data_IF_655873842719
#
_entry.id   IF_655873842719
#
_cell.length_a   1.000
_cell.length_b   1.000
_cell.length_c   1.000
_cell.angle_alpha   90.00
_cell.angle_beta   90.00
_cell.angle_gamma   90.00
#
_symmetry.space_group_name_H-M   'P 1'
#
loop_
_entity.id
_entity.type
_entity.pdbx_description
1 polymer ?
#
# COMPACT_ATOMS: atom_id res chain seq x y z
N UNK A 1 -52.08 -17.52 -43.14
CA UNK A 1 -53.63 -18.17 -42.69
C UNK A 1 -54.21 -17.09 -41.74
N UNK A 2 -55.35 -16.72 -42.04
CA UNK A 2 -56.07 -15.82 -40.81
C UNK A 2 -57.04 -16.66 -39.85
N UNK A 3 -56.98 -15.98 -38.57
CA UNK A 3 -58.27 -16.15 -37.37
C UNK A 3 -57.59 -15.77 -36.31
N UNK A 4 -58.07 -14.20 -35.37
CA UNK A 4 -59.35 -14.23 -35.18
C UNK A 4 -59.51 -15.14 -33.51
N UNK A 5 -58.97 -14.73 -32.49
CA UNK A 5 -60.02 -13.87 -31.04
C UNK A 5 -61.46 -14.27 -30.65
N UNK A 6 -60.81 -14.25 -29.54
CA UNK A 6 -62.07 -14.40 -28.74
C UNK A 6 -61.95 -13.28 -27.92
N UNK A 7 -63.04 -12.56 -27.17
CA UNK A 7 -63.14 -11.69 -26.04
C UNK A 7 -64.49 -11.57 -25.20
N UNK A 8 -64.34 -11.92 -23.90
CA UNK A 8 -65.00 -11.44 -22.85
C UNK A 8 -64.95 -11.18 -21.79
N UNK A 9 -64.42 -9.52 -21.27
CA UNK A 9 -66.30 -8.81 -21.11
C UNK A 9 -66.53 -9.28 -19.01
N UNK A 10 -65.96 -9.04 -18.23
CA UNK A 10 -66.73 -7.74 -16.98
C UNK A 10 -67.63 -8.34 -16.23
N UNK A 11 -68.06 -8.09 -14.77
CA UNK A 11 -67.77 -6.51 -14.80
C UNK A 11 -66.93 -5.91 -13.04
N UNK A 12 -66.26 -4.99 -12.97
CA UNK A 12 -67.34 -3.40 -12.41
C UNK A 12 -67.18 -3.62 -10.85
N UNK A 13 -66.21 -3.37 -10.26
CA UNK A 13 -66.71 -2.53 -9.07
C UNK A 13 -65.66 -0.84 -8.92
N UNK A 14 -66.67 0.19 -8.67
CA UNK A 14 -66.22 1.15 -9.01
C UNK A 14 -66.42 1.84 -7.11
N UNK A 15 -65.21 2.39 -6.39
CA UNK A 15 -65.72 2.93 -5.06
C UNK A 15 -64.25 4.42 -5.33
N UNK A 16 -65.32 5.02 -5.59
CA UNK A 16 -64.54 6.89 -5.24
C UNK A 16 -64.42 7.09 -4.00
N UNK A 17 -62.75 7.71 -3.92
CA UNK A 17 -62.85 8.95 -2.53
C UNK A 17 -61.15 9.33 -2.47
N UNK A 18 -61.22 10.46 -3.09
CA UNK A 18 -61.04 11.57 -2.65
C UNK A 18 -59.17 12.12 -2.30
N UNK A 19 -58.85 13.17 -3.07
CA UNK A 19 -57.89 14.08 -2.99
C UNK A 19 -57.63 14.52 -1.97
N UNK A 20 -56.86 14.41 -1.56
CA UNK A 20 -55.82 15.33 -0.29
C UNK A 20 -53.80 15.85 -0.43
N UNK A 21 -54.07 16.75 -0.74
CA UNK A 21 -52.98 17.25 -1.32
C UNK A 21 -52.04 17.69 0.12
N UNK A 22 -50.97 16.80 0.21
CA UNK A 22 -49.73 17.65 0.97
C UNK A 22 -48.74 18.09 0.15
N UNK A 23 -47.72 19.36 0.04
CA UNK A 23 -46.51 19.63 -0.77
C UNK A 23 -45.36 18.72 0.05
N UNK A 24 -44.98 18.08 -0.54
CA UNK A 24 -43.25 17.90 0.12
C UNK A 24 -42.14 18.89 -0.29
N UNK A 25 -41.81 19.45 0.65
CA UNK A 25 -40.67 20.19 1.04
C UNK A 25 -39.88 19.49 -0.09
N UNK A 26 -38.87 20.76 -0.56
CA UNK A 26 -37.49 20.46 -1.78
C UNK A 26 -36.82 20.00 -0.97
N UNK A 27 -36.10 18.51 -1.34
CA UNK A 27 -35.26 18.33 -0.40
C UNK A 27 -33.75 19.33 -0.82
N UNK A 28 -33.48 19.23 0.73
CA UNK A 28 -32.03 19.72 0.64
C UNK A 28 -31.18 19.19 -0.42
N UNK A 29 -30.31 19.80 -1.03
CA UNK A 29 -29.04 19.38 -1.81
C UNK A 29 -28.42 18.90 -0.56
N UNK A 30 -28.24 17.46 -1.07
CA UNK A 30 -26.95 16.45 -0.19
C UNK A 30 -25.62 17.22 -0.87
N UNK A 31 -24.96 18.83 0.16
CA UNK A 31 -23.47 18.38 -0.31
C UNK A 31 -22.81 17.46 -0.23
N UNK A 32 -22.46 16.85 -1.59
CA UNK A 32 -21.15 16.23 -1.41
C UNK A 32 -19.95 16.03 -0.33
N UNK A 33 -20.15 15.14 0.67
CA UNK A 33 -19.08 14.92 1.70
C UNK A 33 -17.58 15.04 0.70
N UNK A 34 -17.25 15.74 1.69
CA UNK A 34 -15.30 15.83 0.95
C UNK A 34 -14.84 14.35 0.67
N UNK A 35 -13.96 14.48 -0.66
CA UNK A 35 -12.97 13.64 -1.24
C UNK A 35 -12.22 13.56 -0.01
N UNK A 36 -11.89 13.57 1.44
CA UNK A 36 -10.99 12.73 1.93
C UNK A 36 -10.61 11.21 1.82
N UNK A 37 -9.40 11.43 1.31
CA UNK A 37 -8.12 10.42 0.89
C UNK A 37 -7.96 9.19 1.20
N UNK A 38 -8.95 8.77 2.72
CA UNK A 38 -9.13 7.35 2.72
C UNK A 38 -10.42 6.79 3.64
N UNK A 39 -10.79 5.54 3.24
CA UNK A 39 -12.15 5.22 4.16
C UNK A 39 -12.01 4.94 5.57
N UNK A 40 -11.80 6.50 6.21
CA UNK A 40 -11.63 5.94 7.71
C UNK A 40 -13.11 7.33 8.01
N UNK A 41 -13.66 6.24 9.03
CA UNK A 41 -14.57 7.38 9.52
C UNK A 41 -14.06 8.44 10.40
N UNK A 42 -14.54 9.47 10.81
CA UNK A 42 -14.46 10.38 11.15
C UNK A 42 -14.48 10.57 12.79
N UNK A 43 -13.40 9.94 13.75
CA UNK A 43 -13.99 10.45 15.38
C UNK A 43 -12.67 11.26 15.94
N UNK A 44 -13.84 12.50 16.45
CA UNK A 44 -13.59 13.88 16.96
C UNK A 44 -12.37 14.66 16.92
N UNK A 45 -12.71 15.98 17.07
CA UNK A 45 -11.80 17.02 17.01
C UNK A 45 -10.82 16.95 17.47
N UNK A 46 -9.31 16.18 16.81
CA UNK A 46 -8.71 16.23 17.79
C UNK A 46 -7.06 17.33 17.18
N UNK A 47 -7.27 18.41 17.70
CA UNK A 47 -6.04 19.78 17.25
C UNK A 47 -4.69 18.87 16.95
N UNK A 48 -4.25 17.67 18.19
CA UNK A 48 -3.26 17.67 18.55
C UNK A 48 -3.12 16.56 18.31
N UNK A 49 -2.04 15.56 17.33
CA UNK A 49 -1.57 14.60 17.03
C UNK A 49 -0.97 13.29 18.43
N UNK A 50 -1.45 12.38 19.05
CA UNK A 50 -1.18 11.41 19.86
C UNK A 50 0.47 10.52 19.77
N UNK A 51 0.23 9.81 20.02
CA UNK A 51 1.46 8.99 19.98
C UNK A 51 2.72 8.79 19.75
N UNK A 52 3.45 8.16 19.17
CA UNK A 52 5.02 7.90 19.41
C UNK A 52 5.84 9.18 18.94
N UNK A 53 4.95 9.76 17.62
CA UNK A 53 5.20 10.91 16.95
C UNK A 53 4.52 12.54 17.30
N UNK A 54 3.51 12.58 18.65
CA UNK A 54 2.95 13.50 18.87
C UNK A 54 3.48 15.08 18.66
N UNK A 55 5.11 15.28 18.98
CA UNK A 55 5.46 16.67 19.55
C UNK A 55 6.84 16.30 18.96
N UNK A 56 6.88 15.78 17.65
CA UNK A 56 7.50 15.81 16.56
C UNK A 56 7.66 16.61 15.17
N UNK A 57 8.54 17.26 15.39
CA UNK A 57 8.61 18.79 14.28
C UNK A 57 8.66 18.24 13.39
N UNK A 58 9.36 17.22 13.13
CA UNK A 58 9.59 16.44 11.17
C UNK A 58 8.24 15.85 11.10
N UNK A 59 7.40 15.71 11.69
CA UNK A 59 6.29 14.90 11.40
C UNK A 59 4.80 15.69 11.27
N UNK A 60 4.93 16.93 12.03
CA UNK A 60 4.12 18.21 11.48
C UNK A 60 4.23 18.63 10.46
N UNK A 61 5.84 19.24 10.37
CA UNK A 61 6.04 19.42 8.68
C UNK A 61 5.77 18.70 7.33
N UNK A 62 5.86 17.11 7.57
CA UNK A 62 5.04 16.47 6.89
C UNK A 62 3.30 16.38 6.59
N UNK A 63 3.11 16.45 8.11
CA UNK A 63 1.66 16.67 7.73
C UNK A 63 1.11 17.97 6.95
N UNK A 64 1.86 19.08 7.29
CA UNK A 64 1.66 20.48 6.55
C UNK A 64 1.75 20.57 4.70
N UNK A 65 3.47 19.09 4.90
CA UNK A 65 3.58 19.42 3.41
C UNK A 65 2.31 18.55 2.13
N UNK A 66 1.99 17.58 3.43
CA UNK A 66 0.91 16.82 3.08
C UNK A 66 -0.34 17.31 1.93
N UNK A 67 -0.96 17.74 3.63
CA UNK A 67 -2.16 18.83 3.48
C UNK A 67 -1.78 19.79 1.74
N UNK A 68 -0.91 20.21 2.58
CA UNK A 68 -0.49 21.70 0.99
C UNK A 68 -0.29 21.18 -0.36
N UNK A 69 0.15 20.14 -0.57
CA UNK A 69 0.81 19.26 -1.45
C UNK A 69 -0.22 18.46 -2.22
N UNK A 70 -1.02 17.66 -1.79
CA UNK A 70 -1.54 16.62 -2.31
C UNK A 70 -3.22 16.57 -1.37
N UNK A 71 -3.42 17.34 -0.88
CA UNK A 71 -4.53 17.73 -0.50
C UNK A 71 -5.45 16.66 0.54
N UNK A 72 -4.40 16.06 1.67
CA UNK A 72 -4.69 15.16 2.79
C UNK A 72 -5.69 16.04 3.38
N UNK A 73 -6.58 15.69 3.98
CA UNK A 73 -6.89 15.74 5.05
C UNK A 73 -6.14 16.09 6.36
N UNK A 74 -6.23 17.08 7.17
CA UNK A 74 -5.04 16.85 8.02
C UNK A 74 -5.26 16.09 9.30
N UNK A 75 -7.09 16.15 9.70
CA UNK A 75 -7.35 15.29 10.99
C UNK A 75 -7.21 13.82 10.48
N UNK A 76 -7.65 13.49 9.31
CA UNK A 76 -7.26 11.98 8.75
C UNK A 76 -5.71 11.79 9.10
N UNK A 77 -4.56 12.56 8.72
CA UNK A 77 -3.05 12.18 8.36
C UNK A 77 -3.07 12.55 9.96
N UNK A 78 -3.28 13.10 11.01
CA UNK A 78 -2.96 12.82 12.34
C UNK A 78 -3.36 11.59 13.28
N UNK A 79 -4.77 10.90 12.77
CA UNK A 79 -5.14 9.70 13.24
C UNK A 79 -4.29 8.64 12.66
N UNK A 80 -4.16 8.32 11.73
CA UNK A 80 -3.29 7.38 10.70
C UNK A 80 -1.73 7.59 11.80
N UNK A 81 -1.20 8.87 11.71
CA UNK A 81 0.26 8.94 12.17
C UNK A 81 -0.02 8.62 13.93
N UNK A 82 -0.88 8.98 14.45
CA UNK A 82 -1.08 8.82 16.24
C UNK A 82 -0.77 7.49 16.34
N UNK A 83 -1.13 6.86 15.63
CA UNK A 83 -1.15 4.85 15.51
C UNK A 83 0.26 4.20 14.89
N UNK A 84 1.33 5.29 14.22
CA UNK A 84 2.83 5.02 13.61
C UNK A 84 3.40 4.54 15.17
N UNK A 85 4.36 3.66 14.90
CA UNK A 85 5.13 3.47 16.02
C UNK A 85 6.52 3.96 15.81
N UNK A 86 7.62 4.30 16.76
CA UNK A 86 8.51 4.31 16.70
C UNK A 86 9.41 3.28 17.08
N UNK A 87 10.13 2.34 15.59
CA UNK A 87 10.33 1.44 16.07
C UNK A 87 12.06 1.48 16.24
N UNK A 88 12.87 1.38 17.47
CA UNK A 88 13.85 1.59 17.73
C UNK A 88 15.06 0.39 17.01
N UNK A 89 14.42 -0.81 16.64
CA UNK A 89 14.85 -1.70 15.46
C UNK A 89 15.41 -1.59 14.42
N UNK A 90 14.21 -0.53 13.80
CA UNK A 90 14.38 -0.24 12.36
C UNK A 90 15.51 0.81 12.25
N UNK A 91 15.61 1.84 13.35
CA UNK A 91 16.99 2.27 13.54
C UNK A 91 18.89 2.11 13.83
N UNK A 92 18.26 0.78 14.68
CA UNK A 92 19.72 0.02 14.86
C UNK A 92 20.18 -0.79 13.56
N UNK A 93 18.76 -1.24 13.20
CA UNK A 93 19.12 -1.97 11.44
C UNK A 93 20.30 -1.23 10.78
N UNK A 94 19.11 -0.05 10.57
CA UNK A 94 19.87 1.39 9.43
C UNK A 94 21.26 1.41 9.92
N UNK A 95 21.40 1.20 10.90
CA UNK A 95 22.94 1.74 11.38
C UNK A 95 24.02 0.98 11.50
N UNK A 96 23.57 -0.45 11.74
CA UNK A 96 24.64 -1.68 11.32
C UNK A 96 24.16 -1.85 9.94
N UNK A 97 24.05 -1.48 8.87
CA UNK A 97 24.26 -1.42 7.46
C UNK A 97 25.05 0.08 7.03
N UNK A 98 24.86 0.75 7.68
CA UNK A 98 26.32 2.22 7.71
C UNK A 98 27.17 1.96 6.42
N UNK A 99 27.43 2.62 5.10
CA UNK A 99 28.55 2.50 4.58
C UNK A 99 29.76 2.23 5.66
N UNK A 100 30.20 1.50 5.86
CA UNK A 100 32.33 1.48 6.42
C UNK A 100 32.70 1.38 5.72
N UNK A 101 34.04 2.25 5.33
CA UNK A 101 35.09 2.72 4.71
C UNK A 101 35.92 1.73 4.94
N UNK A 102 35.78 0.60 5.19
CA UNK A 102 37.19 -0.43 5.39
C UNK A 102 37.61 -1.39 4.30
N UNK A 103 38.56 -1.38 3.88
CA UNK A 103 39.01 -2.59 2.94
C UNK A 103 38.61 -3.86 3.03
N UNK A 104 38.82 -4.83 2.36
CA UNK A 104 37.98 -6.13 2.14
C UNK A 104 39.75 -6.55 2.97
N UNK A 105 39.19 -7.95 3.48
CA UNK A 105 40.68 -8.46 4.38
C UNK A 105 40.86 -9.31 3.77
N UNK A 106 41.01 -9.36 2.42
CA UNK A 106 41.20 -10.60 1.67
C UNK A 106 40.18 -11.98 1.69
N UNK A 107 40.79 -12.90 0.30
CA UNK A 107 40.03 -14.11 0.51
C UNK A 107 39.45 -15.05 1.97
N UNK A 108 38.55 -14.51 2.24
CA UNK A 108 37.80 -15.19 3.44
C UNK A 108 36.70 -16.41 2.91
N UNK A 109 36.29 -16.47 1.81
CA UNK A 109 34.73 -17.16 1.19
C UNK A 109 34.17 -16.52 1.79
N UNK A 110 33.94 -14.98 1.74
CA UNK A 110 32.71 -14.52 1.72
C UNK A 110 31.68 -14.63 0.58
N UNK A 111 31.72 -14.86 -0.36
CA UNK A 111 31.04 -15.19 -1.79
C UNK A 111 30.48 -16.33 -1.25
N UNK A 112 30.92 -17.97 -1.07
CA UNK A 112 30.26 -19.08 -0.75
C UNK A 112 29.60 -19.30 0.54
N UNK A 113 29.84 -18.62 1.56
CA UNK A 113 29.04 -17.87 2.52
C UNK A 113 28.04 -17.05 2.41
N UNK A 114 27.59 -16.41 1.26
CA UNK A 114 26.35 -15.47 1.29
C UNK A 114 25.90 -16.81 -0.19
N UNK A 115 25.95 -17.05 -1.36
CA UNK A 115 25.89 -17.90 -1.99
C UNK A 115 25.08 -19.15 -1.80
N UNK A 116 25.36 -19.68 -0.55
CA UNK A 116 25.13 -20.94 0.28
C UNK A 116 23.42 -20.58 1.00
N UNK A 117 22.95 -18.91 1.36
CA UNK A 117 21.91 -18.81 1.70
C UNK A 117 20.92 -19.10 0.90
N UNK A 118 21.26 -18.29 -0.43
CA UNK A 118 19.79 -18.61 -1.84
C UNK A 118 20.52 -19.94 -1.86
N UNK A 119 21.44 -20.38 -2.64
CA UNK A 119 21.72 -21.64 -3.48
C UNK A 119 21.71 -22.68 -2.89
N UNK A 120 20.29 -23.63 -2.60
CA UNK A 120 20.41 -24.18 -1.68
C UNK A 120 19.36 -25.57 -2.21
N UNK A 121 19.24 -26.63 -2.44
CA UNK A 121 18.30 -27.47 -3.06
C UNK A 121 16.99 -27.28 -2.29
N UNK A 122 16.35 -26.85 -1.28
CA UNK A 122 15.02 -26.68 -1.07
C UNK A 122 14.51 -25.56 -1.72
N UNK A 123 15.79 -24.50 -1.71
CA UNK A 123 15.16 -22.92 -2.56
C UNK A 123 15.33 -23.41 -4.12
N UNK A 124 16.05 -23.59 -4.70
CA UNK A 124 16.09 -24.39 -5.63
C UNK A 124 14.75 -24.81 -6.25
N UNK A 125 14.63 -26.15 -5.79
CA UNK A 125 13.13 -26.91 -5.56
C UNK A 125 11.97 -25.92 -5.72
N UNK A 126 11.91 -25.14 -4.67
CA UNK A 126 10.88 -23.96 -4.55
C UNK A 126 10.61 -23.05 -5.63
N UNK A 127 12.02 -22.48 -5.85
CA UNK A 127 11.92 -21.47 -7.16
C UNK A 127 11.25 -22.27 -8.95
N UNK A 128 11.42 -23.85 -8.72
CA UNK A 128 11.06 -23.96 -9.97
C UNK A 128 9.57 -24.68 -9.99
N UNK A 129 8.95 -24.65 -8.49
CA UNK A 129 7.43 -24.55 -8.46
C UNK A 129 6.85 -23.44 -8.74
N UNK A 130 7.41 -22.31 -8.07
CA UNK A 130 6.80 -20.61 -8.71
C UNK A 130 7.01 -20.44 -9.84
N UNK A 131 8.00 -20.99 -10.80
CA UNK A 131 8.36 -21.22 -11.42
C UNK A 131 6.94 -21.75 -12.86
N UNK A 132 6.88 -22.76 -13.00
CA UNK A 132 5.84 -23.47 -13.38
C UNK A 132 4.34 -22.99 -13.07
N UNK A 133 4.25 -22.07 -11.82
CA UNK A 133 2.94 -21.84 -11.53
C UNK A 133 2.91 -21.14 -12.31
N UNK A 134 3.78 -19.76 -12.58
CA UNK A 134 3.73 -18.91 -13.29
C UNK A 134 4.17 -18.59 -14.78
N UNK A 135 4.19 -19.53 -14.82
CA UNK A 135 5.23 -19.78 -16.19
C UNK A 135 4.84 -18.73 -17.27
N UNK A 136 3.38 -18.90 -17.64
CA UNK A 136 2.50 -18.11 -18.59
C UNK A 136 2.81 -16.34 -18.01
N UNK A 137 2.62 -15.76 -17.09
CA UNK A 137 3.27 -14.32 -16.70
C UNK A 137 4.62 -13.85 -16.94
N UNK A 138 5.46 -15.42 -16.52
CA UNK A 138 6.91 -15.00 -16.53
C UNK A 138 7.22 -14.78 -18.37
N UNK A 139 6.82 -16.09 -19.29
CA UNK A 139 6.52 -15.48 -20.77
C UNK A 139 6.55 -15.13 -21.33
N UNK A 140 5.26 -14.29 -20.48
CA UNK A 140 4.59 -12.94 -20.99
C UNK A 140 5.48 -11.89 -20.54
N UNK A 141 5.91 -11.65 -19.39
CA UNK A 141 6.93 -10.62 -19.41
C UNK A 141 8.12 -10.78 -19.54
N UNK A 142 9.04 -11.95 -20.05
CA UNK A 142 10.02 -11.88 -21.32
C UNK A 142 9.79 -11.23 -22.65
N UNK A 143 8.14 -11.53 -23.32
CA UNK A 143 8.04 -10.83 -24.34
C UNK A 143 7.71 -9.61 -24.18
N UNK A 144 7.15 -9.09 -22.99
CA UNK A 144 7.00 -7.63 -23.38
C UNK A 144 8.20 -6.85 -22.58
N UNK A 145 8.91 -7.57 -22.21
CA UNK A 145 10.15 -6.15 -21.64
C UNK A 145 11.47 -7.09 -21.88
N UNK A 146 11.56 -8.38 -22.09
CA UNK A 146 12.69 -8.43 -22.70
C UNK A 146 13.32 -9.37 -21.64
N UNK A 147 13.04 -9.52 -20.45
CA UNK A 147 13.91 -9.92 -18.68
C UNK A 147 13.48 -11.07 -19.06
N UNK A 148 14.63 -12.26 -19.39
CA UNK A 148 14.20 -13.69 -19.10
C UNK A 148 13.75 -14.71 -17.55
N UNK A 149 12.95 -14.88 -17.62
CA UNK A 149 12.32 -15.44 -16.66
C UNK A 149 13.24 -15.87 -15.35
N UNK A 150 14.34 -16.70 -15.07
CA UNK A 150 15.20 -16.61 -14.84
C UNK A 150 16.17 -15.80 -13.57
N UNK A 151 15.53 -14.60 -14.26
CA UNK A 151 15.84 -12.93 -13.67
C UNK A 151 15.28 -13.02 -12.52
N UNK A 152 13.73 -12.88 -13.18
CA UNK A 152 12.53 -12.67 -12.30
C UNK A 152 12.11 -13.56 -11.12
N UNK A 153 12.41 -15.08 -11.22
CA UNK A 153 12.66 -15.71 -10.15
C UNK A 153 13.18 -15.68 -9.36
N UNK A 154 14.60 -15.07 -9.97
CA UNK A 154 16.36 -15.53 -9.09
C UNK A 154 15.89 -14.08 -8.08
N UNK A 155 15.49 -12.19 -8.50
CA UNK A 155 15.04 -11.48 -7.98
C UNK A 155 14.11 -11.99 -6.40
N UNK A 156 13.08 -12.42 -7.13
CA UNK A 156 11.52 -12.84 -5.90
C UNK A 156 12.27 -14.27 -5.22
N UNK A 157 12.85 -14.87 -4.95
CA UNK A 157 13.86 -15.72 -4.56
C UNK A 157 14.34 -15.64 -3.50
N UNK A 158 15.56 -14.15 -3.85
CA UNK A 158 16.36 -13.79 -3.15
C UNK A 158 15.32 -12.65 -2.32
N UNK A 159 14.66 -11.97 -2.30
CA UNK A 159 14.01 -11.01 -1.90
C UNK A 159 13.05 -11.81 -0.79
N UNK A 160 12.10 -12.48 -1.02
CA UNK A 160 11.40 -12.87 -0.58
C UNK A 160 10.68 -14.49 -0.17
N UNK A 161 11.97 -14.97 -0.98
CA UNK A 161 11.64 -16.87 -0.86
C UNK A 161 9.99 -17.30 -2.06
N UNK A 162 9.90 -16.35 -2.87
CA UNK A 162 8.64 -16.31 -3.68
C UNK A 162 7.73 -15.98 -2.63
N UNK A 163 7.30 -15.34 -1.78
CA UNK A 163 6.41 -14.92 -1.01
C UNK A 163 6.18 -14.97 0.42
N UNK A 164 7.27 -16.41 0.65
CA UNK A 164 7.20 -16.86 2.08
C UNK A 164 7.91 -15.77 2.87
N UNK A 165 8.76 -15.17 3.02
CA UNK A 165 9.13 -13.79 3.48
C UNK A 165 8.83 -12.67 3.48
N UNK A 166 7.83 -12.20 3.39
CA UNK A 166 7.53 -10.89 2.71
C UNK A 166 7.76 -9.22 3.77
N UNK A 167 8.22 -9.64 4.75
CA UNK A 167 8.08 -8.92 6.00
C UNK A 167 7.21 -8.93 6.88
N UNK A 168 6.92 -8.69 8.06
CA UNK A 168 6.19 -7.99 9.60
C UNK A 168 6.04 -7.29 10.19
N UNK A 169 6.97 -5.71 9.21
CA UNK A 169 7.16 -4.28 9.86
C UNK A 169 5.96 -4.55 9.14
N UNK A 170 4.68 -3.07 9.80
CA UNK A 170 3.89 -2.29 8.90
C UNK A 170 5.14 -1.20 8.46
N UNK A 171 4.32 -0.80 6.78
CA UNK A 171 5.06 0.18 6.23
C UNK A 171 5.00 1.25 7.10
N UNK A 172 3.96 1.92 7.26
CA UNK A 172 4.12 3.09 8.15
C UNK A 172 4.65 3.31 9.29
N UNK A 173 5.14 2.02 10.63
CA UNK A 173 5.79 2.49 11.26
C UNK A 173 7.18 2.40 10.58
N UNK A 174 7.96 1.35 10.02
CA UNK A 174 9.27 1.65 9.23
C UNK A 174 9.49 3.08 8.89
N UNK A 175 8.64 3.68 8.30
CA UNK A 175 8.52 4.93 7.15
C UNK A 175 8.31 5.93 8.29
N UNK A 176 7.18 6.18 8.94
CA UNK A 176 7.36 7.09 9.72
C UNK A 176 8.85 7.32 10.67
N UNK A 177 9.45 6.37 11.23
CA UNK A 177 10.29 6.02 12.09
C UNK A 177 11.55 6.65 11.45
N UNK A 178 11.84 6.04 10.07
CA UNK A 178 12.88 6.27 9.55
C UNK A 178 12.79 8.01 8.97
N UNK A 179 11.67 7.95 8.50
CA UNK A 179 11.20 10.18 8.78
C UNK A 179 11.58 10.84 9.77
N UNK A 180 10.67 10.36 10.52
CA UNK A 180 10.77 11.43 11.76
C UNK A 180 12.14 11.57 12.50
N UNK A 181 12.86 10.67 13.05
CA UNK A 181 13.64 9.57 13.78
C UNK A 181 14.89 9.26 13.06
N UNK A 182 15.71 9.21 12.26
CA UNK A 182 16.57 9.04 11.32
C UNK A 182 17.69 10.40 10.47
N UNK A 183 18.03 10.98 11.10
CA UNK A 183 18.12 12.38 10.64
C UNK A 183 18.99 11.97 9.18
N UNK A 184 19.84 10.58 9.34
CA UNK A 184 21.20 10.71 8.50
C UNK A 184 20.73 10.50 7.09
N UNK A 185 18.92 10.29 6.75
CA UNK A 185 18.20 9.28 5.37
C UNK A 185 16.78 9.53 5.45
N UNK A 186 16.43 11.24 6.44
CA UNK A 186 15.21 11.44 6.57
C UNK A 186 14.44 12.08 5.67
N UNK A 187 14.87 12.71 4.92
CA UNK A 187 14.58 13.33 3.67
C UNK A 187 14.41 11.90 2.74
N UNK A 188 15.60 11.37 2.05
CA UNK A 188 14.75 9.99 1.67
C UNK A 188 13.32 9.39 2.23
N UNK A 189 13.73 8.84 3.39
CA UNK A 189 12.54 8.11 3.85
C UNK A 189 11.38 9.36 3.61
N UNK A 190 11.06 10.13 4.29
CA UNK A 190 10.11 10.84 3.82
C UNK A 190 9.16 11.33 2.59
N UNK A 191 10.41 11.30 1.62
CA UNK A 191 9.95 10.65 0.08
C UNK A 191 9.06 9.54 0.11
N UNK A 192 9.60 8.81 0.39
CA UNK A 192 8.81 7.19 0.45
C UNK A 192 7.85 7.14 0.89
N UNK A 193 7.43 8.07 2.14
CA UNK A 193 6.46 7.84 3.08
C UNK A 193 5.23 8.84 2.76
N UNK A 194 6.02 9.69 1.99
CA UNK A 194 5.15 10.81 1.03
C UNK A 194 3.89 9.65 -0.20
N UNK A 195 4.94 8.75 -1.00
CA UNK A 195 4.70 8.03 -1.88
C UNK A 195 4.21 6.99 -0.99
N UNK A 196 4.37 6.26 -0.28
CA UNK A 196 3.16 5.49 0.64
C UNK A 196 2.12 5.69 0.42
N UNK A 197 1.81 6.45 1.49
CA UNK A 197 0.29 7.55 1.41
C UNK A 197 -0.50 7.77 0.37
N UNK A 198 0.29 7.81 -0.77
CA UNK A 198 -0.14 7.79 -2.13
C UNK A 198 -0.48 6.85 -2.74
N UNK A 199 0.21 6.13 -2.54
CA UNK A 199 -0.57 4.96 -2.94
C UNK A 199 -1.48 4.21 -2.59
N UNK A 200 -1.19 3.88 -1.08
CA UNK A 200 -2.36 3.50 -0.09
C UNK A 200 -3.60 4.11 -0.91
N UNK A 201 -3.93 5.78 -0.76
CA UNK A 201 -4.68 6.59 -1.84
C UNK A 201 -5.37 5.97 -2.90
N UNK A 202 -4.43 5.42 -3.79
CA UNK A 202 -4.84 5.22 -5.31
C UNK A 202 -5.15 4.19 -5.02
N UNK A 203 -4.89 3.04 -4.26
CA UNK A 203 -5.30 1.53 -4.18
C UNK A 203 -6.28 1.43 -3.28
N UNK A 204 -6.34 2.41 -2.70
CA UNK A 204 -7.97 2.42 -1.24
C UNK A 204 -7.83 1.03 -0.23
N UNK A 205 -6.39 1.29 -0.45
CA UNK A 205 -5.62 0.57 1.06
C UNK A 205 -5.75 1.21 2.32
N UNK A 206 -6.14 0.09 3.76
CA UNK A 206 -5.60 0.68 4.76
C UNK A 206 -4.10 1.05 4.78
N UNK A 207 -3.70 2.42 4.95
CA UNK A 207 -2.46 2.36 5.36
C UNK A 207 -1.27 1.65 6.14
N UNK A 208 -2.51 1.70 7.28
CA UNK A 208 -1.84 0.51 8.98
C UNK A 208 -2.17 -1.03 8.49
N UNK A 209 -2.30 -1.78 7.61
CA UNK A 209 -2.55 -2.82 7.43
C UNK A 209 -1.25 -3.69 6.11
N UNK A 210 -0.82 -2.57 5.62
CA UNK A 210 0.49 -2.69 5.01
C UNK A 210 1.42 -2.92 5.84
N UNK A 211 2.22 -4.62 4.92
CA UNK A 211 3.53 -4.70 6.08
C UNK A 211 4.43 -5.27 4.96
N UNK A 212 5.93 -4.87 4.88
CA UNK A 212 7.15 -6.03 4.62
C UNK A 212 8.47 -5.02 5.38
N UNK A 213 9.64 -5.16 4.92
CA UNK A 213 10.90 -4.67 5.29
C UNK A 213 10.55 -3.74 6.67
N UNK A 214 11.77 -3.96 7.10
CA UNK A 214 11.87 -2.73 8.13
C UNK A 214 12.78 -1.34 7.50
N UNK A 215 12.67 -1.30 6.33
CA UNK A 215 13.31 0.13 5.55
C UNK A 215 12.06 0.11 4.62
N UNK A 216 10.48 -0.55 4.94
CA UNK A 216 9.37 -0.47 3.81
C UNK A 216 9.50 -1.05 2.48
N UNK A 217 10.26 -1.93 2.39
CA UNK A 217 9.70 -3.01 1.17
C UNK A 217 9.27 -3.73 1.03
N UNK A 218 8.00 -3.69 0.16
CA UNK A 218 6.92 -4.15 -0.46
C UNK A 218 6.95 -5.50 -1.34
N UNK A 219 5.85 -6.56 -0.89
CA UNK A 219 5.30 -7.36 -1.69
C UNK A 219 6.47 -8.07 -1.96
N UNK A 220 6.40 -9.22 -3.38
CA UNK A 220 7.27 -10.24 -3.85
C UNK A 220 8.67 -10.07 -4.03
N UNK A 221 8.85 -8.94 -4.35
CA UNK A 221 9.74 -8.15 -5.35
C UNK A 221 10.52 -7.15 -4.45
N UNK A 222 10.24 -6.62 -3.10
CA UNK A 222 10.68 -5.80 -2.20
C UNK A 222 10.95 -4.45 -2.82
N UNK A 223 9.67 -4.15 -3.47
CA UNK A 223 9.62 -2.89 -3.87
C UNK A 223 9.44 -1.26 -2.86
N UNK A 224 10.39 -0.46 -3.06
CA UNK A 224 10.16 0.72 -2.27
C UNK A 224 8.98 1.37 -2.58
N UNK A 225 8.39 2.25 -2.00
CA UNK A 225 7.57 3.21 -2.62
C UNK A 225 7.06 3.51 -4.07
N UNK A 226 8.65 4.51 -3.59
CA UNK A 226 8.86 5.09 -4.81
C UNK A 226 9.18 4.20 -6.24
N UNK A 227 9.62 3.16 -5.69
CA UNK A 227 9.58 1.88 -7.31
C UNK A 227 8.32 1.14 -7.74
N UNK A 228 7.66 1.24 -6.84
CA UNK A 228 6.13 1.01 -7.30
C UNK A 228 5.76 2.22 -8.29
N UNK A 229 5.58 2.97 -7.41
CA UNK A 229 5.37 4.64 -8.19
C UNK A 229 6.26 4.65 -9.85
N UNK A 230 6.91 4.58 -9.99
CA UNK A 230 7.84 4.37 -11.33
C UNK A 230 7.86 3.86 -12.04
N UNK A 231 7.54 2.22 -11.62
CA UNK A 231 7.87 0.82 -12.12
C UNK A 231 6.71 -0.46 -11.83
N UNK A 232 5.93 -0.20 -11.11
CA UNK A 232 5.11 -1.08 -10.87
C UNK A 232 3.75 -1.10 -12.17
N UNK A 233 3.17 -1.98 -12.33
CA UNK A 233 2.21 -2.18 -13.70
C UNK A 233 1.24 -2.71 -13.15
N UNK A 234 0.11 -3.14 -13.81
CA UNK A 234 -1.26 -4.38 -13.70
C UNK A 234 -0.80 -4.81 -14.71
N UNK A 235 -0.02 -5.92 -14.28
CA UNK A 235 0.47 -7.17 -15.66
C UNK A 235 -0.07 -8.14 -15.26
#
# INVERSE_FOLDING_TARGET
MLKRRYLALLPLCVLLAACSSKPKTPAETEMASGTGGFLLEPQHNVMQMGGDFANNPAAAQFIDKMVAKHGFDRQQLQEILSQAKRLDYVLRLMDRQAPTGLPPTGPTGAWLRYKKQFITPDNVQNGVVFWNQYQDALNRAYQVYGVPPEIIVGIIGVETRWGRVMGKTRILDALATLSFSYPRRAEYFSSELETFLLMARSESDDPLDLKGSFAGAMGYGQFMPSSYKQYAVDF
#
